data_IF_259874582644
#
_entry.id   IF_259874582644
#
_cell.length_a   1.000
_cell.length_b   1.000
_cell.length_c   1.000
_cell.angle_alpha   90.00
_cell.angle_beta   90.00
_cell.angle_gamma   90.00
#
_symmetry.space_group_name_H-M   'P 1'
#
loop_
_entity.id
_entity.type
_entity.pdbx_description
1 polymer ?
#
# COMPACT_ATOMS: atom_id res chain seq x y z
N UNK A 1 -9.20 -5.54 -0.55
CA UNK A 1 -9.14 -6.78 -1.62
C UNK A 1 -7.73 -6.39 -2.04
N UNK A 2 -7.11 -7.80 -2.22
CA UNK A 2 -5.52 -7.98 -2.79
C UNK A 2 -5.53 -7.34 -4.13
N UNK A 3 -4.18 -7.32 -4.18
CA UNK A 3 -3.82 -6.25 -5.50
C UNK A 3 -2.54 -7.34 -6.20
N UNK A 4 -2.19 -7.36 -7.28
CA UNK A 4 -1.48 -7.83 -8.34
C UNK A 4 -0.55 -6.57 -8.73
N UNK A 5 0.63 -6.28 -8.44
CA UNK A 5 1.69 -5.71 -8.17
C UNK A 5 2.86 -5.64 -9.54
N UNK A 6 3.52 -4.60 -10.12
CA UNK A 6 4.57 -4.93 -10.39
C UNK A 6 5.53 -4.61 -9.05
N UNK A 7 6.76 -5.77 -9.08
CA UNK A 7 7.45 -5.27 -8.03
C UNK A 7 8.44 -4.32 -7.87
N UNK A 8 7.92 -2.82 -8.33
CA UNK A 8 8.77 -1.57 -8.37
C UNK A 8 8.05 -0.28 -8.15
N UNK A 9 9.00 0.40 -7.70
CA UNK A 9 8.65 2.17 -7.52
C UNK A 9 7.25 1.93 -6.31
N UNK A 10 6.26 2.64 -6.15
CA UNK A 10 5.49 2.72 -4.91
C UNK A 10 5.20 1.49 -4.42
N UNK A 11 4.72 1.05 -5.61
CA UNK A 11 3.86 -0.49 -5.23
C UNK A 11 5.26 -1.56 -3.92
N UNK A 12 6.30 -1.64 -3.76
CA UNK A 12 6.98 -2.19 -2.90
C UNK A 12 7.30 -1.26 -1.79
N UNK A 13 6.95 -0.14 -1.70
CA UNK A 13 6.72 0.33 -0.06
C UNK A 13 5.10 0.12 0.05
N UNK A 14 4.33 -0.22 -0.37
CA UNK A 14 3.06 -0.35 -0.06
C UNK A 14 2.36 -1.51 -0.19
N UNK A 15 2.77 -2.55 -0.45
CA UNK A 15 2.29 -3.93 -1.04
C UNK A 15 2.90 -4.48 0.02
N UNK A 16 2.18 -5.53 0.82
CA UNK A 16 2.92 -6.35 2.06
C UNK A 16 2.64 -7.51 1.59
N UNK A 17 3.62 -8.81 0.85
CA UNK A 17 3.72 -9.77 0.33
C UNK A 17 2.90 -10.55 1.26
N UNK A 18 1.55 -11.47 0.07
CA UNK A 18 1.09 -12.37 0.83
C UNK A 18 -0.14 -12.08 1.74
N UNK A 19 -0.07 -10.55 2.17
CA UNK A 19 -0.94 -10.00 3.49
C UNK A 19 -1.84 -8.89 2.69
N UNK A 20 -1.48 -7.79 1.82
CA UNK A 20 -2.24 -6.79 1.05
C UNK A 20 -2.05 -7.12 -0.22
N UNK A 21 -1.28 -7.64 -1.20
CA UNK A 21 -1.23 -8.70 -2.63
C UNK A 21 0.16 -9.02 -2.61
N UNK A 22 0.39 -9.30 -3.93
CA UNK A 22 1.57 -10.42 -4.62
C UNK A 22 2.54 -9.52 -5.47
N UNK A 23 3.52 -9.64 -5.81
CA UNK A 23 4.38 -9.08 -6.98
C UNK A 23 4.52 -9.85 -8.31
N UNK A 24 4.43 -9.52 -9.11
CA UNK A 24 5.33 -9.68 -10.57
C UNK A 24 6.12 -9.29 -11.06
N UNK A 25 7.35 -9.85 -11.32
CA UNK A 25 9.02 -9.50 -11.43
C UNK A 25 9.52 -9.06 -12.66
N UNK A 26 8.65 -9.80 -13.38
CA UNK A 26 9.19 -8.78 -15.15
C UNK A 26 8.44 -8.45 -15.93
N UNK A 27 8.43 -6.97 -16.66
CA UNK A 27 7.62 -6.19 -16.95
C UNK A 27 7.10 -6.86 -18.09
N UNK A 28 6.48 -8.17 -18.10
CA UNK A 28 6.03 -9.26 -19.50
C UNK A 28 4.66 -9.89 -18.92
N UNK A 29 3.86 -9.79 -19.99
CA UNK A 29 2.60 -10.92 -20.01
C UNK A 29 2.44 -11.97 -19.18
N UNK A 30 3.66 -12.59 -20.20
CA UNK A 30 3.91 -13.90 -19.32
C UNK A 30 4.15 -13.70 -17.98
N UNK A 31 4.97 -12.98 -17.40
CA UNK A 31 4.79 -13.53 -15.70
C UNK A 31 4.22 -12.32 -14.83
N UNK A 32 3.29 -11.91 -15.92
CA UNK A 32 1.69 -11.34 -15.18
C UNK A 32 0.85 -12.49 -14.82
N UNK A 33 0.80 -13.38 -16.37
CA UNK A 33 -0.41 -14.53 -16.59
C UNK A 33 0.46 -15.72 -15.02
N UNK A 34 1.63 -15.99 -15.30
CA UNK A 34 1.32 -16.71 -14.36
C UNK A 34 1.49 -16.84 -12.67
N UNK A 35 1.39 -14.83 -12.39
CA UNK A 35 1.35 -14.73 -11.05
C UNK A 35 -0.15 -14.49 -10.98
N UNK A 36 -1.12 -14.80 -11.61
CA UNK A 36 -2.63 -14.51 -12.18
C UNK A 36 -3.01 -16.21 -11.58
N UNK A 37 -2.45 -17.07 -12.82
CA UNK A 37 -2.68 -18.42 -12.39
C UNK A 37 -2.54 -19.24 -11.04
N UNK A 38 -0.98 -18.40 -10.53
CA UNK A 38 -1.17 -18.95 -9.15
C UNK A 38 -1.92 -17.92 -8.11
N UNK A 39 -3.02 -17.28 -8.32
CA UNK A 39 -3.52 -16.38 -7.48
C UNK A 39 -4.62 -16.71 -7.10
N UNK A 40 -5.17 -17.16 -5.68
CA UNK A 40 -6.10 -17.17 -5.04
C UNK A 40 -7.07 -16.21 -4.32
N UNK A 41 -8.16 -15.66 -5.07
CA UNK A 41 -9.04 -14.40 -4.43
C UNK A 41 -9.17 -15.08 -3.17
N UNK A 42 -9.46 -15.91 -2.70
CA UNK A 42 -9.96 -16.33 -1.41
C UNK A 42 -9.76 -16.68 -0.21
N UNK A 43 -7.85 -16.42 -0.39
CA UNK A 43 -7.10 -16.82 1.13
C UNK A 43 -6.99 -15.14 1.27
N UNK A 44 -7.30 -14.44 1.35
CA UNK A 44 -7.18 -13.04 1.76
C UNK A 44 -8.15 -12.63 2.39
N UNK A 45 -7.62 -12.18 3.96
CA UNK A 45 -8.11 -11.15 4.41
C UNK A 45 -8.79 -9.84 4.69
N UNK A 46 -9.87 -9.50 4.15
CA UNK A 46 -10.38 -8.48 3.14
C UNK A 46 -10.48 -7.53 4.40
N UNK A 47 -10.42 -7.87 5.95
CA UNK A 47 -10.02 -7.00 7.13
C UNK A 47 -8.83 -6.24 7.43
N UNK A 48 -8.11 -7.39 6.98
CA UNK A 48 -6.38 -6.73 7.20
C UNK A 48 -6.13 -5.92 6.39
N UNK A 49 -6.50 -6.47 5.31
CA UNK A 49 -6.10 -5.46 3.49
C UNK A 49 -6.88 -3.73 3.90
N UNK A 50 -8.23 -3.72 4.14
CA UNK A 50 -8.83 -2.89 4.37
C UNK A 50 -8.53 -1.79 5.62
N UNK A 51 -7.76 -2.61 6.79
CA UNK A 51 -7.18 -1.55 7.75
C UNK A 51 -5.64 -1.18 7.21
N UNK A 52 -4.88 -1.75 6.49
CA UNK A 52 -3.41 -1.52 5.65
C UNK A 52 -4.21 -0.48 4.84
N UNK A 53 -5.17 0.01 4.09
CA UNK A 53 -5.74 0.85 3.16
C UNK A 53 -5.68 2.04 3.92
N UNK A 54 -6.19 2.14 4.59
CA UNK A 54 -6.60 3.08 5.59
C UNK A 54 -5.87 3.86 6.36
N UNK A 55 -4.42 3.40 6.23
CA UNK A 55 -3.27 4.36 6.85
C UNK A 55 -3.19 5.17 5.65
N UNK A 56 -3.13 4.91 4.28
CA UNK A 56 -2.77 6.23 3.41
C UNK A 56 -4.19 6.60 2.93
N UNK A 57 -4.99 7.37 4.38
CA UNK A 57 -6.26 7.83 3.59
C UNK A 57 -6.17 9.44 3.66
N UNK A 58 -6.74 9.74 2.77
CA UNK A 58 -6.30 11.61 2.50
C UNK A 58 -6.77 12.55 3.71
N UNK A 59 -7.23 11.84 5.00
CA UNK A 59 -7.94 12.04 6.47
C UNK A 59 -6.90 11.75 7.22
N UNK A 60 -5.88 10.80 7.39
CA UNK A 60 -4.65 10.47 8.05
C UNK A 60 -3.69 11.65 7.74
N UNK A 61 -3.71 11.71 6.03
CA UNK A 61 -2.46 12.63 5.55
C UNK A 61 -2.78 14.20 5.87
N UNK A 62 -4.00 14.84 5.60
CA UNK A 62 -4.78 15.61 6.16
C UNK A 62 -4.55 16.33 8.03
N UNK A 63 -5.03 15.35 8.69
CA UNK A 63 -4.62 15.26 10.24
C UNK A 63 -2.78 15.54 10.40
N UNK A 64 -2.31 14.70 9.56
CA UNK A 64 -0.75 14.63 10.29
C UNK A 64 0.15 15.91 9.80
N UNK A 65 -0.11 15.76 8.67
CA UNK A 65 0.49 17.58 8.06
C UNK A 65 0.43 18.73 8.64
N UNK A 66 -1.08 18.48 9.31
CA UNK A 66 -1.63 20.10 9.79
C UNK A 66 -0.76 19.62 11.19
N UNK A 67 -1.05 18.77 11.66
CA UNK A 67 -0.34 18.86 12.99
C UNK A 67 0.99 18.81 12.67
N UNK A 68 1.81 18.53 12.43
CA UNK A 68 3.53 18.48 11.85
C UNK A 68 3.66 20.10 11.41
N UNK A 69 2.74 20.79 10.74
CA UNK A 69 2.71 22.13 10.45
C UNK A 69 2.72 22.71 11.74
N UNK A 70 1.47 22.94 12.63
CA UNK A 70 1.57 23.24 13.87
C UNK A 70 2.78 23.15 14.59
N UNK A 71 3.56 22.00 14.82
CA UNK A 71 4.50 21.80 15.80
C UNK A 71 5.63 22.52 15.24
N UNK A 72 5.49 22.86 13.95
CA UNK A 72 7.00 23.34 13.50
C UNK A 72 6.66 24.93 13.22
N UNK A 73 5.64 25.11 13.51
CA UNK A 73 5.16 26.62 13.59
C UNK A 73 5.38 27.55 15.25
N UNK A 74 5.02 26.76 16.35
CA UNK A 74 5.03 27.00 17.49
C UNK A 74 6.68 26.78 17.98
N UNK A 75 7.51 26.11 17.54
CA UNK A 75 8.83 26.06 17.39
C UNK A 75 9.48 27.02 17.21
N UNK A 76 9.20 27.59 16.27
CA UNK A 76 9.49 28.78 15.42
C UNK A 76 9.73 30.00 16.32
N UNK A 77 8.47 30.34 17.04
CA UNK A 77 8.02 31.11 17.44
C UNK A 77 8.92 31.12 18.79
N UNK A 78 9.08 30.54 19.49
CA UNK A 78 9.83 30.26 20.83
C UNK A 78 11.60 30.64 20.18
#
# INVERSE_FOLDING_TARGET
RPIIAYGQGGATETVIPDETGVFFNQQTWESLLQTLLDFNPHTWDSTKIQQHAQNFSTEKFKTAIQKNVQEKYENFKV
#
